data_IF_219023743405
#
_entry.id   IF_219023743405
#
_cell.length_a   1.000
_cell.length_b   1.000
_cell.length_c   1.000
_cell.angle_alpha   90.00
_cell.angle_beta   90.00
_cell.angle_gamma   90.00
#
_symmetry.space_group_name_H-M   'P 1'
#
loop_
_entity.id
_entity.type
_entity.pdbx_description
1 polymer ?
#
# COMPACT_ATOMS: atom_id res chain seq x y z
N UNK A 1 -15.83 25.07 24.30
CA UNK A 1 -16.62 24.08 23.39
C UNK A 1 -15.66 23.82 22.17
N UNK A 2 -15.08 23.10 22.04
CA UNK A 2 -14.76 22.19 21.04
C UNK A 2 -15.31 21.76 19.86
N UNK A 3 -15.61 22.05 18.72
CA UNK A 3 -16.19 21.24 17.78
C UNK A 3 -15.51 20.13 17.47
N UNK A 4 -15.67 19.30 18.08
CA UNK A 4 -15.23 17.73 17.41
C UNK A 4 -15.46 17.98 16.29
N UNK A 5 -14.57 17.75 15.08
CA UNK A 5 -14.80 17.98 13.67
C UNK A 5 -15.44 16.33 13.16
N UNK A 6 -16.51 16.48 12.82
CA UNK A 6 -17.78 15.60 12.96
C UNK A 6 -17.16 15.39 11.38
N UNK A 7 -16.05 13.95 11.09
CA UNK A 7 -15.68 13.62 10.02
C UNK A 7 -17.71 12.75 9.03
N UNK A 8 -18.67 12.64 9.74
CA UNK A 8 -19.63 11.95 8.83
C UNK A 8 -20.29 13.21 8.44
N UNK A 9 -20.34 14.53 9.59
CA UNK A 9 -21.40 15.57 9.10
C UNK A 9 -20.79 16.22 7.46
N UNK A 10 -19.20 16.32 7.23
CA UNK A 10 -18.25 16.50 6.47
C UNK A 10 -18.19 16.03 5.29
N UNK A 11 -18.62 14.16 5.74
CA UNK A 11 -18.25 13.68 4.35
C UNK A 11 -19.78 13.42 3.91
N UNK A 12 -21.43 13.74 4.59
CA UNK A 12 -22.39 13.83 4.08
C UNK A 12 -22.87 15.46 3.54
N UNK A 13 -21.65 15.95 3.50
CA UNK A 13 -21.72 17.44 2.80
C UNK A 13 -21.08 17.36 1.31
N UNK A 14 -20.51 15.89 0.81
CA UNK A 14 -19.05 16.01 -0.15
C UNK A 14 -21.16 15.37 -0.66
N UNK A 15 -20.61 16.06 -2.44
CA UNK A 15 -21.62 15.66 -3.81
C UNK A 15 -21.63 14.18 -4.40
N UNK A 16 -22.54 13.24 -4.16
CA UNK A 16 -22.13 11.97 -4.48
C UNK A 16 -21.48 11.66 -5.59
N UNK A 17 -21.62 12.39 -6.53
CA UNK A 17 -20.03 12.28 -7.35
C UNK A 17 -19.01 12.70 -7.38
N UNK A 18 -18.56 13.73 -6.24
CA UNK A 18 -17.35 13.80 -5.89
C UNK A 18 -16.86 12.78 -5.44
N UNK A 19 -17.66 11.96 -4.32
CA UNK A 19 -17.22 10.56 -3.61
C UNK A 19 -17.01 10.02 -4.41
N UNK A 20 -17.98 9.49 -5.43
CA UNK A 20 -17.43 8.17 -6.24
C UNK A 20 -16.38 8.72 -6.82
N UNK A 21 -15.44 10.03 -7.94
CA UNK A 21 -14.66 9.99 -8.24
C UNK A 21 -13.30 9.39 -7.03
N UNK A 22 -13.42 10.17 -6.01
CA UNK A 22 -12.62 10.20 -4.69
C UNK A 22 -12.51 8.33 -4.31
N UNK A 23 -13.19 7.64 -4.36
CA UNK A 23 -13.16 6.35 -4.34
C UNK A 23 -12.48 5.73 -5.74
N UNK A 24 -12.78 6.38 -6.95
CA UNK A 24 -12.14 6.00 -8.02
C UNK A 24 -10.52 5.80 -7.42
N UNK A 25 -10.55 7.29 -7.51
CA UNK A 25 -9.29 7.38 -7.93
C UNK A 25 -8.07 6.55 -6.52
N UNK A 26 -8.40 6.92 -4.98
CA UNK A 26 -7.50 5.73 -4.23
C UNK A 26 -7.77 4.88 -4.25
N UNK A 27 -8.54 3.62 -4.90
CA UNK A 27 -8.83 2.42 -5.40
C UNK A 27 -7.86 2.52 -6.43
N UNK A 28 -7.65 3.49 -7.36
CA UNK A 28 -6.56 3.01 -8.27
C UNK A 28 -5.70 2.97 -7.78
N UNK A 29 -5.11 4.02 -7.11
CA UNK A 29 -3.65 4.58 -6.36
C UNK A 29 -3.78 3.08 -5.60
N UNK A 30 -4.34 2.57 -5.15
CA UNK A 30 -4.21 1.10 -4.54
C UNK A 30 -3.81 -0.12 -5.26
N UNK A 31 -4.46 -0.45 -5.99
CA UNK A 31 -4.81 -0.87 -7.46
C UNK A 31 -3.05 -1.03 -8.02
N UNK A 32 -2.72 0.22 -8.14
CA UNK A 32 -1.34 0.34 -8.75
C UNK A 32 -0.30 0.24 -8.04
N UNK A 33 -0.85 -0.40 -6.46
CA UNK A 33 0.51 -1.00 -6.05
C UNK A 33 1.09 0.43 -4.90
N UNK A 34 0.60 1.53 -4.57
CA UNK A 34 1.05 2.90 -4.18
C UNK A 34 1.15 2.30 -2.43
N UNK A 35 1.99 2.27 -2.00
CA UNK A 35 2.00 2.01 -0.83
C UNK A 35 1.49 3.01 0.30
N UNK A 36 0.38 2.70 1.50
CA UNK A 36 0.10 3.34 2.35
C UNK A 36 -1.21 4.06 1.97
N UNK A 37 -1.56 3.66 0.87
CA UNK A 37 -2.98 4.48 0.55
C UNK A 37 -4.03 3.96 1.10
N UNK A 38 -4.57 3.97 2.24
CA UNK A 38 -5.80 3.24 2.70
C UNK A 38 -7.25 3.32 1.99
N UNK A 39 -7.37 2.00 0.90
CA UNK A 39 -8.26 1.80 0.46
C UNK A 39 -9.67 1.52 1.81
N UNK A 40 -9.67 1.56 2.48
CA UNK A 40 -10.80 1.66 3.59
C UNK A 40 -11.36 2.85 3.94
N UNK A 41 -10.58 3.90 3.60
CA UNK A 41 -11.38 5.35 3.80
C UNK A 41 -12.39 5.45 2.93
N UNK A 42 -12.27 5.78 1.77
CA UNK A 42 -12.98 5.77 0.51
C UNK A 42 -14.62 5.14 0.78
N UNK A 43 -14.32 3.33 1.21
CA UNK A 43 -15.40 2.76 1.34
C UNK A 43 -16.26 2.57 2.09
N UNK A 44 -15.55 3.73 4.11
CA UNK A 44 -16.15 3.87 4.74
C UNK A 44 -17.19 5.07 4.10
N UNK A 45 -16.62 6.15 3.51
CA UNK A 45 -17.60 7.20 3.68
C UNK A 45 -18.55 6.72 2.36
N UNK A 46 -18.17 5.88 1.35
CA UNK A 46 -19.86 5.34 0.43
C UNK A 46 -20.40 4.66 1.45
N UNK A 47 -20.39 4.13 2.33
CA UNK A 47 -21.76 3.59 3.77
C UNK A 47 -22.44 4.34 4.15
N UNK A 48 -21.70 5.63 4.44
CA UNK A 48 -22.55 7.05 5.00
C UNK A 48 -23.49 7.32 3.83
N UNK A 49 -22.91 7.33 2.97
CA UNK A 49 -23.87 7.92 1.76
C UNK A 49 -25.05 6.62 1.08
N UNK A 50 -24.87 5.31 1.94
CA UNK A 50 -25.86 4.43 0.93
C UNK A 50 -26.81 4.55 1.79
N UNK A 51 -26.11 4.71 3.32
CA UNK A 51 -27.08 5.23 4.44
C UNK A 51 -28.53 6.15 4.17
N UNK A 52 -27.34 7.19 3.73
CA UNK A 52 -28.00 8.36 3.21
C UNK A 52 -29.38 8.32 2.61
N UNK A 53 -29.13 6.93 1.63
CA UNK A 53 -30.13 7.19 0.05
C UNK A 53 -29.69 7.69 -0.80
N UNK A 54 -28.37 8.36 -1.10
CA UNK A 54 -27.78 9.10 -2.13
C UNK A 54 -27.31 8.38 -3.12
N UNK A 55 -26.43 6.96 -2.68
CA UNK A 55 -25.63 6.35 -3.56
C UNK A 55 -26.68 4.60 -3.26
N UNK A 56 -26.18 3.55 -4.15
CA UNK A 56 -26.49 2.63 -4.09
C UNK A 56 -25.26 1.31 -3.97
N UNK A 57 -25.32 0.49 -3.10
CA UNK A 57 -24.53 -0.58 -2.93
C UNK A 57 -23.60 -0.84 -3.97
N UNK A 58 -24.54 -0.92 -5.23
CA UNK A 58 -23.87 -1.69 -6.14
C UNK A 58 -22.77 -0.58 -7.18
N UNK A 59 -23.74 1.10 -6.80
CA UNK A 59 -22.78 1.99 -7.51
C UNK A 59 -21.54 1.86 -6.90
N UNK A 60 -20.92 2.23 -5.58
CA UNK A 60 -20.22 2.07 -4.71
C UNK A 60 -18.79 0.75 -4.79
N UNK A 61 -19.53 -0.49 -5.33
CA UNK A 61 -18.66 -1.55 -5.47
C UNK A 61 -18.31 -1.67 -6.84
N UNK A 62 -19.21 -1.02 -7.81
CA UNK A 62 -18.47 -0.74 -9.32
C UNK A 62 -17.13 0.48 -9.29
N UNK A 63 -17.72 1.88 -8.47
CA UNK A 63 -16.51 2.81 -8.62
C UNK A 63 -15.24 2.39 -7.85
N UNK A 64 -15.41 1.52 -7.03
CA UNK A 64 -14.06 1.19 -6.15
C UNK A 64 -13.29 -0.26 -7.06
N UNK A 65 -14.40 -0.62 -7.61
CA UNK A 65 -13.83 -2.02 -8.43
C UNK A 65 -12.90 -1.50 -9.82
N UNK A 66 -13.73 -0.87 -10.62
CA UNK A 66 -13.26 -0.02 -11.37
C UNK A 66 -11.71 0.84 -11.19
N UNK A 67 -11.81 1.54 -9.91
CA UNK A 67 -10.85 2.25 -9.77
C UNK A 67 -9.42 1.32 -9.64
N UNK A 68 -9.56 0.08 -8.65
CA UNK A 68 -8.98 -0.79 -8.34
C UNK A 68 -8.08 -1.56 -9.20
N UNK A 69 -9.55 -2.25 -10.21
CA UNK A 69 -8.91 -3.02 -11.33
C UNK A 69 -7.92 -1.82 -12.31
N UNK A 70 -8.46 -0.32 -13.20
CA UNK A 70 -7.24 0.25 -13.53
C UNK A 70 -6.12 0.92 -13.09
N UNK A 71 -6.58 0.87 -11.79
CA UNK A 71 -5.28 1.06 -11.28
C UNK A 71 -3.95 -0.02 -10.82
N UNK A 72 -4.46 -1.39 -11.13
CA UNK A 72 -3.71 -2.54 -11.56
C UNK A 72 -3.27 -3.18 -12.41
N UNK A 73 -3.76 -2.31 -13.77
CA UNK A 73 -3.88 -2.53 -14.95
C UNK A 73 -2.45 -1.57 -15.76
N UNK A 74 -1.87 0.05 -14.43
CA UNK A 74 -1.43 0.84 -14.70
C UNK A 74 -0.16 0.20 -13.97
N UNK A 75 -0.13 -0.77 -13.01
CA UNK A 75 0.83 -1.48 -11.97
C UNK A 75 1.48 -2.14 -13.19
N UNK A 76 0.73 -3.40 -13.47
CA UNK A 76 0.83 -4.16 -14.46
C UNK A 76 2.16 -3.24 -15.34
N UNK A 77 1.64 -2.46 -16.32
CA UNK A 77 2.62 -1.68 -17.01
C UNK A 77 3.44 -0.61 -16.60
N UNK A 78 3.80 -0.28 -15.29
CA UNK A 78 4.45 -0.20 -14.73
C UNK A 78 6.04 -1.47 -14.56
N UNK A 79 5.52 -2.60 -13.94
CA UNK A 79 6.21 -3.79 -14.19
C UNK A 79 6.68 -4.24 -15.60
N UNK A 80 6.06 -4.03 -16.72
CA UNK A 80 6.62 -4.05 -17.88
C UNK A 80 7.29 -3.42 -18.71
N UNK A 81 7.05 -1.74 -18.27
CA UNK A 81 7.29 -0.74 -19.26
C UNK A 81 8.54 0.07 -18.05
N UNK A 82 8.34 -0.13 -16.98
CA UNK A 82 8.57 1.37 -16.02
C UNK A 82 9.75 0.79 -15.41
N UNK A 83 10.28 -0.61 -14.96
CA UNK A 83 11.16 -0.80 -14.08
C UNK A 83 12.49 -0.24 -14.83
N UNK A 84 12.90 -0.19 -16.00
CA UNK A 84 14.17 0.39 -16.70
C UNK A 84 14.08 1.79 -16.40
N UNK A 85 13.37 2.39 -15.92
CA UNK A 85 13.30 3.62 -15.52
C UNK A 85 13.70 3.90 -13.90
N UNK A 86 13.68 2.54 -13.40
CA UNK A 86 14.01 2.60 -12.00
C UNK A 86 14.95 1.74 -11.80
N UNK A 87 15.90 2.68 -10.42
CA UNK A 87 17.48 1.75 -10.13
C UNK A 87 17.66 1.02 -9.36
N UNK A 88 18.75 0.28 -10.19
CA UNK A 88 18.76 -1.66 -10.19
C UNK A 88 18.38 -1.78 -8.35
N UNK A 89 18.59 -1.59 -7.30
CA UNK A 89 18.57 -1.39 -6.10
C UNK A 89 16.78 -1.81 -5.58
N UNK A 90 15.99 -0.84 -6.11
CA UNK A 90 14.90 -0.97 -6.06
C UNK A 90 14.48 -2.15 -7.23
N UNK A 91 14.71 -2.58 -8.37
CA UNK A 91 14.41 -3.53 -8.52
C UNK A 91 14.53 -4.75 -8.36
N UNK A 92 15.83 -5.06 -7.76
CA UNK A 92 16.25 -6.19 -7.25
C UNK A 92 15.23 -6.24 -6.44
N UNK A 93 14.52 -5.29 -5.38
CA UNK A 93 13.58 -5.89 -4.30
C UNK A 93 12.40 -6.14 -4.74
N UNK A 94 12.25 -6.07 -5.57
CA UNK A 94 10.54 -5.86 -6.37
C UNK A 94 10.39 -7.38 -7.22
N UNK A 95 12.48 -7.88 -7.54
CA UNK A 95 12.07 -9.21 -8.24
C UNK A 95 12.49 -9.90 -7.39
N UNK A 96 11.52 -11.25 -6.46
CA UNK A 96 11.32 -12.00 -5.76
C UNK A 96 11.07 -13.30 -6.41
N UNK A 97 12.34 -13.72 -6.29
CA UNK A 97 12.08 -15.52 -7.11
C UNK A 97 10.97 -15.74 -6.44
N UNK A 98 10.72 -16.06 -5.70
CA UNK A 98 9.35 -16.83 -5.20
C UNK A 98 8.05 -16.13 -5.63
N UNK A 99 8.18 -14.84 -5.83
CA UNK A 99 6.70 -14.76 -6.48
C UNK A 99 6.47 -14.90 -7.97
N UNK A 100 7.51 -14.96 -8.49
CA UNK A 100 8.03 -15.22 -9.93
C UNK A 100 7.22 -17.24 -9.94
N UNK A 101 8.03 -17.63 -9.03
CA UNK A 101 7.79 -19.17 -8.99
C UNK A 101 5.99 -19.46 -8.55
N UNK A 102 6.04 -18.18 -7.91
CA UNK A 102 4.51 -18.74 -6.80
C UNK A 102 3.68 -18.57 -8.66
N UNK A 103 4.32 -17.40 -9.60
CA UNK A 103 3.21 -17.03 -10.74
C UNK A 103 3.26 -18.08 -11.41
N UNK A 104 4.17 -18.59 -11.71
CA UNK A 104 4.42 -19.36 -12.72
C UNK A 104 3.37 -21.03 -12.28
N UNK A 105 3.70 -21.45 -11.22
CA UNK A 105 2.93 -22.34 -10.64
C UNK A 105 1.39 -22.23 -10.59
N UNK A 106 0.86 -21.48 -10.23
CA UNK A 106 -0.44 -20.72 -9.74
C UNK A 106 -1.40 -19.67 -11.00
N UNK A 107 -0.39 -19.15 -11.73
CA UNK A 107 -0.86 -17.84 -13.03
C UNK A 107 -2.06 -17.28 -12.50
N UNK A 108 -2.85 -17.67 -12.95
CA UNK A 108 -4.15 -16.71 -12.62
C UNK A 108 -4.66 -16.45 -11.21
N UNK A 109 -5.32 -17.73 -10.84
CA UNK A 109 -5.64 -18.00 -9.67
C UNK A 109 -4.50 -17.49 -8.21
N UNK A 110 -3.49 -17.11 -8.40
CA UNK A 110 -2.51 -16.07 -7.74
C UNK A 110 -2.73 -14.99 -7.83
N UNK A 111 -3.07 -14.28 -8.88
CA UNK A 111 -3.72 -12.87 -9.32
C UNK A 111 -4.71 -12.28 -8.36
N UNK A 112 -5.79 -13.70 -8.59
CA UNK A 112 -7.15 -13.29 -8.02
C UNK A 112 -7.25 -13.14 -6.27
N UNK A 113 -6.14 -14.23 -6.02
CA UNK A 113 -5.84 -14.29 -4.72
C UNK A 113 -4.95 -13.31 -3.63
N UNK A 114 -3.69 -12.71 -4.29
CA UNK A 114 -3.48 -11.39 -4.03
C UNK A 114 -3.55 -9.98 -4.08
N UNK A 115 -4.97 -10.24 -4.58
CA UNK A 115 -5.84 -8.97 -3.94
C UNK A 115 -6.26 -9.19 -2.84
N UNK A 116 -6.97 -9.84 -2.18
CA UNK A 116 -7.03 -9.82 -1.01
C UNK A 116 -6.40 -9.76 0.02
N UNK A 117 -4.88 -10.23 -0.35
CA UNK A 117 -4.28 -10.16 0.62
C UNK A 117 -3.26 -9.18 0.11
N UNK A 118 -3.25 -7.70 1.06
CA UNK A 118 -2.74 -6.42 0.80
C UNK A 118 -1.33 -6.87 0.54
N UNK A 119 -0.22 -7.38 1.67
CA UNK A 119 1.18 -7.65 0.90
C UNK A 119 1.24 -8.24 0.06
N UNK A 120 0.60 -8.85 -0.58
CA UNK A 120 0.99 -9.76 -1.85
C UNK A 120 0.46 -8.80 -3.47
N UNK A 121 -0.53 -8.41 -3.40
CA UNK A 121 -0.98 -7.13 -4.56
C UNK A 121 0.15 -6.70 -4.85
N UNK A 122 1.02 -5.71 -4.43
CA UNK A 122 2.08 -4.85 -5.58
C UNK A 122 2.70 -5.90 -5.98
N UNK A 123 3.98 -6.99 -5.12
CA UNK A 123 4.32 -8.04 -6.03
C UNK A 123 3.98 -8.34 -7.00
N UNK A 124 2.94 -8.83 -6.48
CA UNK A 124 2.33 -10.09 -8.19
C UNK A 124 1.72 -8.93 -9.09
N UNK A 125 1.58 -7.75 -8.61
CA UNK A 125 1.27 -7.24 -10.18
C UNK A 125 1.99 -6.53 -10.85
N UNK A 126 3.05 -6.30 -10.23
CA UNK A 126 4.71 -5.76 -10.50
C UNK A 126 5.41 -7.01 -11.49
N UNK A 127 5.28 -7.77 -10.75
CA UNK A 127 6.25 -8.88 -11.41
C UNK A 127 5.43 -9.90 -12.41
N UNK A 128 3.79 -9.91 -12.66
CA UNK A 128 3.59 -10.33 -13.78
C UNK A 128 3.64 -9.49 -14.54
N UNK A 129 3.65 -8.13 -14.82
CA UNK A 129 4.38 -7.03 -15.31
C UNK A 129 5.26 -7.49 -16.13
N UNK A 130 6.81 -7.60 -15.45
CA UNK A 130 7.97 -8.41 -15.31
C UNK A 130 7.70 -9.45 -16.24
N UNK A 131 7.62 -10.46 -15.71
CA UNK A 131 7.69 -12.01 -16.46
C UNK A 131 6.90 -11.73 -17.82
N UNK A 132 6.05 -10.71 -18.15
CA UNK A 132 5.34 -10.16 -19.49
C UNK A 132 4.18 -11.21 -19.60
N UNK A 133 3.63 -11.85 -18.26
CA UNK A 133 2.11 -12.25 -17.80
C UNK A 133 1.26 -12.06 -19.08
N UNK A 134 0.75 -12.83 -19.75
CA UNK A 134 0.03 -12.85 -20.91
C UNK A 134 -1.17 -11.67 -20.28
N UNK A 135 -1.70 -10.71 -20.92
CA UNK A 135 -2.23 -9.21 -20.58
C UNK A 135 -3.67 -9.58 -20.59
N UNK A 136 -4.46 -10.02 -21.76
CA UNK A 136 -5.49 -10.40 -21.61
C UNK A 136 -5.85 -11.69 -20.67
N UNK A 137 -5.39 -12.65 -19.70
CA UNK A 137 -5.71 -13.65 -18.47
C UNK A 137 -5.76 -12.48 -17.13
N UNK A 138 -4.15 -11.54 -17.58
CA UNK A 138 -4.72 -10.32 -16.34
C UNK A 138 -5.56 -9.93 -16.08
N UNK A 139 -5.94 -8.85 -17.69
CA UNK A 139 -7.08 -8.44 -16.94
C UNK A 139 -8.59 -8.88 -16.74
N UNK A 140 -8.94 -10.39 -16.86
CA UNK A 140 -9.91 -10.83 -16.78
C UNK A 140 -9.62 -11.43 -15.07
N UNK A 141 -8.61 -11.90 -14.61
CA UNK A 141 -8.16 -12.54 -13.73
C UNK A 141 -8.12 -11.18 -12.39
N UNK A 142 -7.40 -10.44 -12.82
CA UNK A 142 -7.28 -8.67 -12.06
C UNK A 142 -8.89 -8.00 -11.86
N UNK A 143 -9.31 -8.49 -12.51
CA UNK A 143 -10.99 -8.04 -12.67
C UNK A 143 -11.95 -8.80 -11.88
N UNK A 144 -11.81 -9.84 -11.66
CA UNK A 144 -12.28 -10.62 -10.74
C UNK A 144 -11.82 -10.80 -9.33
N UNK A 145 -11.06 -10.69 -9.12
CA UNK A 145 -10.19 -10.05 -8.01
C UNK A 145 -10.25 -8.98 -7.26
N UNK A 146 -10.41 -8.13 -8.38
CA UNK A 146 -10.44 -6.54 -7.45
C UNK A 146 -12.30 -6.52 -7.08
N UNK A 147 -13.17 -6.82 -8.12
CA UNK A 147 -14.91 -7.64 -7.79
C UNK A 147 -15.04 -8.19 -6.79
N UNK A 148 -13.93 -9.21 -6.10
CA UNK A 148 -14.46 -9.84 -5.06
C UNK A 148 -13.64 -9.26 -3.81
N UNK A 149 -12.96 -8.52 -3.98
CA UNK A 149 -11.95 -7.45 -2.80
C UNK A 149 -12.69 -6.61 -2.42
N UNK A 150 -13.35 -5.75 -3.33
CA UNK A 150 -13.94 -4.76 -3.02
C UNK A 150 -15.35 -4.54 -2.80
N UNK A 151 -15.95 -5.94 -3.33
CA UNK A 151 -17.37 -6.47 -3.41
C UNK A 151 -17.70 -6.99 -1.72
N UNK A 152 -16.56 -7.92 -1.34
CA UNK A 152 -16.62 -8.27 -0.08
C UNK A 152 -16.46 -7.56 1.14
N UNK A 153 -15.56 -6.43 0.64
CA UNK A 153 -15.08 -5.12 1.86
C UNK A 153 -16.18 -4.11 2.12
N UNK A 154 -17.02 -3.81 1.18
CA UNK A 154 -17.73 -2.67 0.94
C UNK A 154 -18.75 -3.27 1.35
N UNK A 155 -19.63 -4.27 1.15
CA UNK A 155 -20.42 -4.97 1.61
C UNK A 155 -20.38 -5.49 2.78
N UNK A 156 -19.31 -6.10 3.80
CA UNK A 156 -18.95 -6.25 4.94
C UNK A 156 -19.20 -4.89 6.02
N UNK A 157 -18.53 -3.96 5.06
CA UNK A 157 -18.35 -2.69 5.95
C UNK A 157 -19.84 -1.75 5.97
N UNK A 158 -20.72 -1.84 4.66
CA UNK A 158 -22.10 -1.38 4.81
C UNK A 158 -22.90 -2.31 5.94
N UNK A 159 -22.63 -3.69 5.65
CA UNK A 159 -23.53 -4.39 7.11
C UNK A 159 -23.05 -4.60 8.57
N UNK A 160 -22.13 -4.02 8.61
CA UNK A 160 -21.33 -4.12 9.73
C UNK A 160 -20.63 -2.78 10.36
N UNK A 161 -20.85 -2.08 9.38
CA UNK A 161 -20.06 -0.67 9.71
C UNK A 161 -21.05 0.27 11.14
N UNK A 162 -22.42 -0.29 11.11
CA UNK A 162 -22.90 1.00 12.28
C UNK A 162 -22.65 0.25 12.97
N UNK A 163 -21.84 -0.83 13.78
CA UNK A 163 -21.08 -1.67 14.90
C UNK A 163 -19.62 -1.72 14.98
N UNK A 164 -18.80 -1.51 13.50
CA UNK A 164 -17.45 -1.36 13.55
C UNK A 164 -17.29 0.20 13.53
N UNK A 165 -17.66 0.95 13.44
CA UNK A 165 -17.21 2.69 13.00
C UNK A 165 -17.04 3.22 14.60
N UNK A 166 -18.32 2.99 15.50
CA UNK A 166 -17.45 3.74 16.95
C UNK A 166 -16.71 2.87 17.63
N UNK A 167 -16.57 1.84 17.25
CA UNK A 167 -15.38 0.85 17.53
C UNK A 167 -13.89 1.34 17.16
N UNK A 168 -14.09 1.68 15.56
CA UNK A 168 -12.50 1.83 14.66
C UNK A 168 -12.67 3.78 15.54
N UNK A 169 -13.78 4.56 15.95
CA UNK A 169 -13.21 5.68 16.23
C UNK A 169 -12.54 5.33 17.81
N UNK A 170 -13.01 5.00 18.69
CA UNK A 170 -12.17 4.79 20.09
C UNK A 170 -10.79 4.35 19.65
N UNK A 171 -10.91 3.29 18.93
CA UNK A 171 -9.49 2.43 18.72
C UNK A 171 -8.58 3.58 17.82
N UNK A 172 -9.00 3.81 17.08
CA UNK A 172 -7.66 4.72 16.02
C UNK A 172 -7.68 6.09 16.47
N UNK A 173 -7.80 6.19 17.35
CA UNK A 173 -7.53 7.51 18.74
C UNK A 173 -6.46 6.88 19.38
N UNK A 174 -6.87 5.60 20.13
CA UNK A 174 -5.80 4.97 20.83
C UNK A 174 -4.59 5.24 20.08
N UNK A 175 -5.13 3.91 18.60
CA UNK A 175 -3.33 3.97 17.87
C UNK A 175 -2.86 5.06 17.72
N UNK A 176 -3.73 6.19 16.71
CA UNK A 176 -2.82 7.61 16.77
C UNK A 176 -1.84 7.87 17.85
N UNK A 177 -2.72 7.93 19.31
CA UNK A 177 -2.06 8.32 20.42
C UNK A 177 -0.99 7.69 21.03
N UNK A 178 -0.83 6.18 21.02
CA UNK A 178 0.23 5.77 21.68
C UNK A 178 0.68 4.27 20.55
N UNK A 179 0.25 3.90 19.27
CA UNK A 179 0.73 3.54 18.36
C UNK A 179 1.82 3.89 17.63
N UNK A 180 0.85 4.79 17.24
CA UNK A 180 2.25 5.78 15.78
C UNK A 180 3.29 6.47 16.53
N UNK A 181 3.51 7.16 17.51
CA UNK A 181 4.27 7.50 18.28
C UNK A 181 5.00 6.10 18.55
N UNK A 182 5.01 5.46 19.21
CA UNK A 182 5.73 3.97 19.11
C UNK A 182 6.45 3.54 18.22
N UNK A 183 5.72 3.38 16.69
CA UNK A 183 6.12 2.81 16.08
C UNK A 183 7.62 3.99 15.22
N UNK A 184 6.98 5.38 15.61
CA UNK A 184 7.98 6.69 15.27
C UNK A 184 9.27 6.25 15.93
N UNK A 185 9.05 5.86 17.09
CA UNK A 185 9.86 5.90 18.20
C UNK A 185 10.88 4.96 18.13
N UNK A 186 10.41 3.40 17.80
CA UNK A 186 11.08 2.25 17.13
C UNK A 186 11.61 2.83 16.01
N UNK A 187 11.40 3.42 14.86
CA UNK A 187 11.86 3.46 13.71
C UNK A 187 12.91 4.28 13.96
N UNK A 188 13.00 5.46 14.87
CA UNK A 188 13.77 6.59 15.36
C UNK A 188 15.13 5.69 16.10
N UNK A 189 14.64 4.58 16.97
CA UNK A 189 15.79 3.90 17.50
C UNK A 189 16.57 3.01 16.68
N UNK A 190 16.02 2.50 16.16
CA UNK A 190 16.42 1.09 14.75
C UNK A 190 17.22 2.26 13.85
N UNK A 191 16.81 3.78 13.18
CA UNK A 191 17.65 4.16 12.63
C UNK A 191 18.95 4.82 13.35
N UNK A 192 19.02 5.24 15.06
CA UNK A 192 19.84 5.44 15.25
C UNK A 192 20.99 4.74 15.80
N UNK A 193 20.80 3.03 15.85
CA UNK A 193 20.97 1.91 16.02
C UNK A 193 22.10 1.66 14.88
N UNK A 194 21.26 1.74 13.86
CA UNK A 194 22.14 1.67 12.40
C UNK A 194 23.05 2.51 12.05
N UNK A 195 23.04 3.69 12.84
CA UNK A 195 24.02 4.94 12.60
C UNK A 195 25.33 4.55 13.32
N UNK A 196 24.96 4.26 14.50
CA UNK A 196 25.79 3.69 15.46
C UNK A 196 26.50 2.18 15.09
N UNK A 197 26.04 1.97 14.26
CA UNK A 197 27.13 0.27 13.75
C UNK A 197 27.86 0.88 12.86
N UNK A 198 28.00 1.77 12.11
CA UNK A 198 28.60 2.05 10.94
C UNK A 198 29.53 2.73 11.22
N UNK A 199 29.35 3.77 12.13
CA UNK A 199 30.57 4.49 12.91
C UNK A 199 31.27 3.73 13.62
N UNK A 200 31.19 2.66 14.29
CA UNK A 200 32.16 1.53 14.68
C UNK A 200 32.87 0.63 13.67
N UNK A 201 31.94 0.51 12.56
CA UNK A 201 32.67 -0.37 11.72
C UNK A 201 33.46 0.79 10.83
N UNK A 202 33.49 2.02 10.11
CA UNK A 202 34.83 2.88 10.32
C UNK A 202 35.75 2.78 11.14
N UNK A 203 35.57 2.96 12.38
CA UNK A 203 36.41 3.24 13.17
C UNK A 203 37.45 2.18 13.32
N UNK A 204 36.70 1.26 13.48
CA UNK A 204 37.92 -0.31 13.04
C UNK A 204 38.64 -0.58 12.00
N UNK A 205 37.85 0.12 11.04
CA UNK A 205 38.73 -0.12 9.45
C UNK A 205 39.88 1.15 9.03
N UNK A 206 39.81 1.75 10.08
CA UNK A 206 40.72 2.63 9.90
C UNK A 206 42.33 1.91 9.99
N UNK A 207 43.31 2.34 9.19
CA UNK A 207 44.26 2.01 8.95
C UNK A 207 45.10 1.80 9.74
N UNK A 208 46.00 1.11 10.68
CA UNK A 208 46.96 0.94 11.65
C UNK A 208 48.48 1.96 11.12
N UNK A 209 48.27 3.00 11.42
CA UNK A 209 49.57 4.22 10.80
C UNK A 209 50.22 3.92 11.76
N UNK A 210 51.64 3.00 11.53
CA UNK A 210 52.93 2.80 11.93
C UNK A 210 53.07 4.24 12.78
N UNK A 211 53.71 4.28 14.11
CA UNK A 211 54.16 5.54 14.27
C UNK A 211 55.56 5.80 13.33
N UNK A 212 55.48 7.32 13.20
CA UNK A 212 56.43 8.05 12.08
C UNK A 212 58.14 7.42 13.07
N UNK A 213 58.58 6.57 12.93
CA UNK A 213 59.97 6.93 13.63
C UNK A 213 60.80 8.38 13.13
N UNK A 214 61.43 8.80 13.67
CA UNK A 214 61.78 10.38 14.36
C UNK A 214 63.13 10.56 14.10
N UNK A 215 63.49 8.67 12.85
CA UNK A 215 65.03 8.61 12.83
C UNK A 215 65.51 9.21 11.65
N UNK A 216 65.00 9.60 10.50
CA UNK A 216 64.79 10.51 9.01
C UNK A 216 65.33 11.77 9.24
N UNK A 217 65.18 12.61 10.21
CA UNK A 217 65.70 14.17 9.93
C UNK A 217 67.61 14.31 10.05
N UNK A 218 68.01 13.72 10.47
CA UNK A 218 69.73 13.77 10.52
C UNK A 218 70.23 12.86 9.98
N UNK A 219 70.49 13.25 8.41
CA UNK A 219 71.72 13.59 7.54
C UNK A 219 71.23 14.44 6.39
#
# INVERSE_FOLDING_TARGET
MTDSFDLRLWLAGLDPLWLHFATFFLMFLEGAGVPGVPGVLPMLAQVAEIDAGHTTLAAAIFWGTLGNWVGSVCGYGVGRWGLRFLPPKWVSRLQSERTETLLRRWGGPLIVVSRTVGSLRTPVTLVSGMVNYPLGPYLVYSLIGSLIHVGVWQTLLWKFGPVILPQLERWGREIVLYVLPLLLLAVVVRWWWQRRRTETEQAQAAPDVPPVTESETRR
#
